data_IF_866349895780
#
_entry.id   IF_866349895780
#
_cell.length_a   1.000
_cell.length_b   1.000
_cell.length_c   1.000
_cell.angle_alpha   90.00
_cell.angle_beta   90.00
_cell.angle_gamma   90.00
#
_symmetry.space_group_name_H-M   'P 1'
#
loop_
_entity.id
_entity.type
_entity.pdbx_description
1 polymer ?
#
# COMPACT_ATOMS: atom_id res chain seq x y z
N UNK A 1 27.56 -11.60 -4.84
CA UNK A 1 26.87 -10.67 -3.84
C UNK A 1 27.26 -10.56 -2.43
N UNK A 2 27.81 -9.69 -1.84
CA UNK A 2 28.74 -9.83 -0.23
C UNK A 2 27.14 -8.99 0.99
N UNK A 3 27.23 -9.05 1.67
CA UNK A 3 26.08 -8.58 2.84
C UNK A 3 25.44 -7.16 2.39
N UNK A 4 26.28 -6.73 2.50
CA UNK A 4 26.13 -5.10 2.35
C UNK A 4 25.58 -4.51 0.54
N UNK A 5 25.91 -5.75 -0.21
CA UNK A 5 25.52 -5.80 -1.59
C UNK A 5 23.88 -5.75 -1.29
N UNK A 6 23.55 -6.90 -0.97
CA UNK A 6 22.18 -7.55 -0.89
C UNK A 6 21.22 -6.64 0.06
N UNK A 7 21.84 -6.37 1.33
CA UNK A 7 21.00 -5.33 2.06
C UNK A 7 20.53 -4.54 1.57
N UNK A 8 21.71 -3.28 1.03
CA UNK A 8 21.21 -2.11 -0.02
C UNK A 8 20.36 -2.42 -0.98
N UNK A 9 20.59 -3.36 -2.02
CA UNK A 9 19.22 -3.43 -3.19
C UNK A 9 17.95 -3.79 -2.12
N UNK A 10 17.77 -4.44 -1.48
CA UNK A 10 16.52 -5.43 -0.83
C UNK A 10 16.00 -3.56 -0.23
N UNK A 11 17.03 -3.10 0.67
CA UNK A 11 16.63 -1.53 1.54
C UNK A 11 16.36 -0.47 0.04
N UNK A 12 17.05 -0.33 -0.90
CA UNK A 12 16.44 0.37 -2.00
C UNK A 12 15.04 0.14 -2.15
N UNK A 13 15.09 -0.81 -2.55
CA UNK A 13 13.61 -1.33 -3.35
C UNK A 13 12.34 -0.97 -2.50
N UNK A 14 12.58 -1.59 -0.66
CA UNK A 14 11.69 -1.42 0.26
C UNK A 14 11.18 0.04 0.83
N UNK A 15 12.58 0.98 0.90
CA UNK A 15 12.69 1.94 1.33
C UNK A 15 12.22 3.21 0.67
N UNK A 16 12.13 2.84 -1.05
CA UNK A 16 11.11 3.85 -1.81
C UNK A 16 9.92 3.46 -1.41
N UNK A 17 9.45 2.58 -1.45
CA UNK A 17 7.88 2.07 -1.12
C UNK A 17 7.43 2.36 0.13
N UNK A 18 8.33 2.23 1.16
CA UNK A 18 7.51 1.71 2.88
C UNK A 18 7.45 2.96 3.72
N UNK A 19 8.75 3.63 3.36
CA UNK A 19 9.65 4.36 4.84
C UNK A 19 9.64 3.73 6.00
N UNK A 20 9.67 2.34 5.77
CA UNK A 20 9.86 1.35 6.60
C UNK A 20 11.36 1.44 7.65
N UNK A 21 11.34 1.23 8.90
CA UNK A 21 12.18 1.75 9.54
C UNK A 21 12.90 0.53 9.95
N UNK A 22 13.75 -0.17 8.86
CA UNK A 22 14.34 -1.41 9.14
C UNK A 22 15.96 -1.16 9.59
N UNK A 23 16.72 -1.86 10.09
CA UNK A 23 17.77 -1.62 10.73
C UNK A 23 18.83 -2.77 9.58
N UNK A 24 19.98 -1.60 8.64
CA UNK A 24 20.57 -2.49 7.90
C UNK A 24 21.54 -3.39 8.31
N UNK A 25 22.27 -2.98 10.06
CA UNK A 25 23.17 -3.62 10.51
C UNK A 25 22.52 -4.87 10.87
N UNK A 26 21.31 -4.81 11.42
CA UNK A 26 20.63 -6.04 11.52
C UNK A 26 20.45 -6.73 10.79
N UNK A 27 19.99 -6.52 9.81
CA UNK A 27 20.11 -7.12 8.66
C UNK A 27 20.89 -7.94 7.98
N UNK A 28 22.62 -7.01 7.90
CA UNK A 28 23.82 -7.77 7.21
C UNK A 28 24.30 -8.38 8.42
N UNK A 29 23.89 -8.50 9.56
CA UNK A 29 24.34 -9.67 10.86
C UNK A 29 23.53 -11.15 10.55
N UNK A 30 22.38 -11.13 9.76
CA UNK A 30 21.89 -12.18 9.47
C UNK A 30 22.56 -12.82 7.99
N UNK A 31 23.44 -12.13 7.25
CA UNK A 31 24.06 -13.12 5.94
C UNK A 31 25.40 -13.88 6.31
N UNK A 32 25.37 -15.11 5.82
CA UNK A 32 26.19 -15.74 5.80
C UNK A 32 26.38 -16.11 4.69
N UNK A 33 26.13 -15.63 3.37
CA UNK A 33 26.25 -16.32 2.35
C UNK A 33 25.29 -17.06 1.55
N UNK A 34 24.45 -18.04 2.22
CA UNK A 34 23.84 -18.99 2.10
C UNK A 34 21.77 -18.29 1.52
N UNK A 35 21.73 -19.19 0.88
CA UNK A 35 19.82 -19.15 0.29
C UNK A 35 19.20 -19.01 1.70
N UNK A 36 19.40 -19.72 3.10
CA UNK A 36 18.34 -19.36 3.76
C UNK A 36 18.77 -18.67 4.66
N UNK A 37 19.77 -17.78 4.99
CA UNK A 37 20.37 -16.74 5.09
C UNK A 37 19.23 -15.26 4.71
N UNK A 38 19.56 -15.64 3.03
CA UNK A 38 19.01 -14.67 2.47
C UNK A 38 17.51 -14.14 2.34
N UNK A 39 17.05 -15.31 2.72
CA UNK A 39 15.43 -15.71 2.62
C UNK A 39 14.74 -15.60 3.96
N UNK A 40 15.56 -15.48 5.24
CA UNK A 40 15.55 -14.75 6.61
C UNK A 40 15.47 -13.33 6.37
N UNK A 41 16.47 -13.02 6.18
CA UNK A 41 16.25 -11.24 5.49
C UNK A 41 15.56 -11.08 5.13
N UNK A 42 14.92 -11.55 3.99
CA UNK A 42 13.63 -11.43 2.98
C UNK A 42 12.57 -11.42 3.62
N UNK A 43 12.13 -12.43 4.91
CA UNK A 43 11.03 -12.82 5.72
C UNK A 43 11.44 -11.55 6.63
N UNK A 44 12.14 -11.33 7.00
CA UNK A 44 12.42 -9.97 8.58
C UNK A 44 11.89 -8.44 7.51
N UNK A 45 11.96 -8.62 6.68
CA UNK A 45 11.77 -6.99 5.67
C UNK A 45 10.82 -7.76 5.27
N UNK A 46 9.96 -8.10 4.69
CA UNK A 46 8.10 -8.42 4.41
C UNK A 46 7.45 -7.98 5.86
N UNK A 47 7.66 -8.58 7.19
CA UNK A 47 7.66 -8.99 8.33
C UNK A 47 7.32 -7.58 8.95
N UNK A 48 8.10 -6.60 8.37
CA UNK A 48 8.14 -5.24 9.32
C UNK A 48 6.63 -4.56 8.79
N UNK A 49 5.96 -4.09 10.40
CA UNK A 49 4.81 -3.74 10.64
C UNK A 49 4.62 -1.85 9.30
N UNK A 50 6.02 -1.20 9.39
CA UNK A 50 5.99 -0.44 8.33
C UNK A 50 5.57 -0.62 7.10
N UNK A 51 6.05 -1.46 6.70
CA UNK A 51 6.35 -2.28 5.16
C UNK A 51 5.09 -2.73 5.11
N UNK A 52 4.41 -3.81 5.81
CA UNK A 52 3.11 -4.09 5.97
C UNK A 52 1.78 -2.98 5.38
N UNK A 53 2.44 -2.40 6.29
CA UNK A 53 1.41 -0.94 6.13
C UNK A 53 1.26 -0.18 4.71
N UNK A 54 2.60 0.66 4.50
CA UNK A 54 2.66 0.66 3.30
C UNK A 54 2.43 0.17 2.22
N UNK A 55 2.70 -1.13 2.05
CA UNK A 55 2.25 -1.79 1.03
C UNK A 55 0.33 -2.07 0.81
N UNK A 56 -0.23 -2.04 2.14
CA UNK A 56 -1.38 -2.80 2.04
C UNK A 56 -2.13 -1.28 1.76
N UNK A 57 -1.71 -0.04 1.77
CA UNK A 57 -2.33 1.12 1.56
C UNK A 57 -1.70 1.32 0.10
N UNK A 58 -0.99 1.00 -0.48
CA UNK A 58 -1.03 1.23 -2.01
C UNK A 58 -1.69 -0.22 -2.67
N UNK A 59 -1.45 -1.13 -1.99
CA UNK A 59 -2.63 -2.27 -2.72
C UNK A 59 -4.08 -1.75 -2.40
N UNK A 60 -4.81 -1.70 -1.41
CA UNK A 60 -5.73 -0.72 -1.40
C UNK A 60 -6.21 0.06 -2.08
N UNK A 61 -5.44 1.29 -2.45
CA UNK A 61 -5.75 2.24 -3.61
C UNK A 61 -5.69 1.70 -5.29
N UNK A 62 -4.76 0.56 -5.16
CA UNK A 62 -5.19 0.10 -6.44
C UNK A 62 -6.20 -0.89 -6.79
N UNK A 63 -6.57 -1.75 -5.89
CA UNK A 63 -7.62 -2.32 -5.83
C UNK A 63 -9.00 -1.26 -5.63
N UNK A 64 -8.93 -0.01 -5.49
CA UNK A 64 -10.52 1.01 -5.35
C UNK A 64 -10.46 1.18 -6.74
N UNK A 65 -9.08 1.47 -7.58
CA UNK A 65 -9.52 1.91 -9.14
C UNK A 65 -9.92 0.53 -9.81
N UNK A 66 -9.00 -0.50 -9.72
CA UNK A 66 -9.49 -1.90 -10.78
C UNK A 66 -11.05 -2.23 -9.87
N UNK A 67 -11.56 -2.42 -8.83
CA UNK A 67 -12.77 -2.92 -8.40
C UNK A 67 -13.78 -1.33 -8.80
N UNK A 68 -13.63 -0.07 -8.94
CA UNK A 68 -14.82 0.70 -8.98
C UNK A 68 -14.44 1.24 -10.59
N UNK A 69 -13.39 1.84 -10.89
CA UNK A 69 -13.40 2.75 -12.37
C UNK A 69 -12.84 1.63 -13.27
N UNK A 70 -12.44 -0.07 -13.11
CA UNK A 70 -11.77 -0.88 -13.89
C UNK A 70 -10.76 -0.54 -15.03
N UNK A 71 -9.73 0.35 -14.81
CA UNK A 71 -8.86 0.75 -14.75
C UNK A 71 -7.58 1.05 -14.53
N UNK A 72 -5.92 1.22 -15.01
CA UNK A 72 -5.00 1.46 -14.24
C UNK A 72 -5.75 3.01 -13.86
N UNK A 73 -4.87 3.73 -12.13
CA UNK A 73 -4.62 4.64 -11.78
C UNK A 73 -3.93 5.49 -12.55
N UNK A 74 -4.02 6.90 -12.96
CA UNK A 74 -3.25 7.51 -13.12
C UNK A 74 -2.33 8.56 -11.85
N UNK A 75 -0.85 8.55 -12.23
CA UNK A 75 -0.05 9.15 -11.41
C UNK A 75 -0.51 10.12 -9.94
N UNK A 76 -1.28 11.61 -10.42
CA UNK A 76 -1.70 12.60 -9.88
C UNK A 76 -2.75 12.06 -9.01
N UNK A 77 -3.64 11.03 -9.17
CA UNK A 77 -4.82 10.65 -8.68
C UNK A 77 -4.29 9.27 -7.30
N UNK A 78 -3.37 8.14 -7.64
CA UNK A 78 -2.61 7.64 -6.94
C UNK A 78 -1.91 7.74 -5.94
N UNK A 79 -1.15 8.81 -6.47
CA UNK A 79 -0.13 9.41 -5.13
C UNK A 79 -1.21 10.71 -4.11
N UNK A 80 -2.29 11.19 -4.74
CA UNK A 80 -2.99 11.87 -3.64
C UNK A 80 -3.80 10.84 -2.90
N UNK A 81 -4.34 9.74 -3.16
CA UNK A 81 -5.47 8.93 -2.67
C UNK A 81 -4.45 8.30 -1.30
N UNK A 82 -2.80 8.03 -1.82
CA UNK A 82 -2.10 7.32 -0.81
C UNK A 82 -1.82 7.94 0.34
N UNK A 83 -1.71 9.78 -0.11
CA UNK A 83 -1.15 10.75 1.14
C UNK A 83 -2.29 10.84 1.74
N UNK A 84 -4.05 10.64 1.65
CA UNK A 84 -4.87 10.38 2.32
C UNK A 84 -4.80 9.59 3.37
N UNK A 85 -4.40 8.16 2.76
CA UNK A 85 -4.14 7.31 3.57
C UNK A 85 -3.17 7.23 5.30
N UNK A 86 -2.02 7.84 4.25
CA UNK A 86 -1.13 8.12 5.08
C UNK A 86 -0.89 9.09 6.23
N UNK A 87 -1.70 9.98 5.76
CA UNK A 87 -1.60 10.83 6.50
C UNK A 87 -3.15 11.10 7.48
N UNK A 88 -3.68 10.28 7.73
CA UNK A 88 -4.88 9.61 8.28
C UNK A 88 -4.23 8.31 9.75
N UNK A 89 -4.93 8.70 10.96
CA UNK A 89 -4.66 7.59 11.69
C UNK A 89 -4.77 6.45 11.67
N UNK A 90 -3.79 5.38 11.31
CA UNK A 90 -4.81 4.11 10.56
C UNK A 90 -5.38 3.62 12.16
N UNK A 91 -5.26 4.12 12.47
CA UNK A 91 -6.88 3.81 13.93
C UNK A 91 -8.60 3.60 13.30
N UNK A 92 -8.30 3.96 11.98
CA UNK A 92 -9.62 4.67 11.86
C UNK A 92 -10.18 3.66 10.20
N UNK A 93 -10.61 2.37 10.89
CA UNK A 93 -11.25 1.60 9.65
C UNK A 93 -12.34 2.34 8.82
N UNK A 94 -12.67 3.33 9.53
CA UNK A 94 -13.66 4.86 8.72
C UNK A 94 -12.75 5.89 7.31
N UNK A 95 -11.11 5.56 7.59
CA UNK A 95 -10.58 6.03 6.53
C UNK A 95 -11.00 5.16 5.17
N UNK A 96 -10.23 3.88 5.70
CA UNK A 96 -10.40 2.95 3.80
C UNK A 96 -11.55 3.16 3.79
N UNK A 97 -13.02 3.34 4.61
CA UNK A 97 -14.02 3.14 4.14
C UNK A 97 -14.73 4.59 3.65
N UNK A 98 -14.16 5.96 3.89
CA UNK A 98 -13.94 6.81 3.59
C UNK A 98 -13.90 7.21 1.65
N UNK A 99 -12.43 6.18 1.49
CA UNK A 99 -11.82 5.96 0.12
C UNK A 99 -12.81 5.24 -0.44
N UNK A 100 -13.53 4.59 -0.59
CA UNK A 100 -14.20 3.63 -0.91
C UNK A 100 -15.70 4.01 -0.84
N UNK A 101 -16.04 5.32 -0.66
CA UNK A 101 -17.41 5.82 -0.64
C UNK A 101 -17.08 7.22 -1.28
N UNK A 102 -15.95 7.48 -1.79
CA UNK A 102 -15.42 8.79 -2.76
C UNK A 102 -15.10 7.72 -3.95
N UNK A 103 -14.62 6.78 -4.31
CA UNK A 103 -14.81 5.89 -5.42
C UNK A 103 -16.51 6.09 -6.07
N UNK A 104 -17.26 5.67 -4.86
CA UNK A 104 -18.38 5.44 -5.44
C UNK A 104 -19.49 6.19 -5.88
N UNK A 105 -19.01 7.38 -4.98
CA UNK A 105 -20.18 8.37 -5.41
C UNK A 105 -19.31 9.52 -6.07
N UNK A 106 -18.22 9.06 -6.87
CA UNK A 106 -17.36 9.75 -7.93
C UNK A 106 -18.11 10.28 -9.03
N UNK A 107 -18.13 11.13 -10.03
CA UNK A 107 -18.53 11.21 -10.94
C UNK A 107 -18.51 10.33 -12.09
N UNK A 108 -17.09 9.52 -11.94
CA UNK A 108 -16.56 8.91 -12.82
C UNK A 108 -17.41 7.37 -12.70
N UNK A 109 -17.46 7.02 -11.74
CA UNK A 109 -17.94 5.26 -10.85
C UNK A 109 -19.67 5.87 -11.71
N UNK A 110 -20.28 7.16 -11.03
CA UNK A 110 -21.88 7.36 -11.76
C UNK A 110 -22.16 7.45 -12.87
N UNK A 111 -21.03 8.17 -14.15
CA UNK A 111 -21.45 8.26 -15.72
C UNK A 111 -20.97 6.22 -16.02
N UNK A 112 -20.32 5.93 -15.79
CA UNK A 112 -19.66 4.14 -15.80
C UNK A 112 -20.82 2.88 -15.65
N UNK A 113 -21.28 3.51 -14.62
CA UNK A 113 -23.02 1.76 -13.80
C UNK A 113 -24.08 2.64 -13.58
N UNK A 114 -24.23 3.97 -14.09
CA UNK A 114 -25.63 4.94 -13.36
C UNK A 114 -25.61 4.84 -11.61
N UNK A 115 -26.69 6.14 -11.79
CA UNK A 115 -26.69 6.42 -10.21
C UNK A 115 -28.09 5.06 -9.34
N UNK A 116 -28.10 4.12 -10.18
CA UNK A 116 -29.29 3.36 -9.99
C UNK A 116 -28.62 2.06 -8.74
N UNK A 117 -27.21 1.93 -9.18
CA UNK A 117 -26.52 0.82 -8.66
C UNK A 117 -26.13 1.37 -7.40
N UNK A 118 -26.52 2.07 -6.50
CA UNK A 118 -25.99 2.78 -5.68
C UNK A 118 -26.82 2.08 -4.16
N UNK A 119 -26.89 1.17 -4.17
CA UNK A 119 -27.78 0.66 -2.39
C UNK A 119 -26.47 0.94 -1.88
N UNK A 120 -25.30 1.25 -1.65
CA UNK A 120 -24.16 1.82 -0.55
C UNK A 120 -24.32 2.84 -0.51
N UNK A 121 -24.88 3.74 -1.18
CA UNK A 121 -25.02 5.31 -0.97
C UNK A 121 -25.77 5.59 0.58
N UNK A 122 -26.68 4.50 1.04
CA UNK A 122 -27.09 4.75 2.25
C UNK A 122 -26.01 4.81 3.28
N UNK A 123 -24.79 3.68 2.81
CA UNK A 123 -23.74 3.34 4.26
C UNK A 123 -22.56 4.11 3.96
N UNK A 124 -22.75 4.69 2.87
CA UNK A 124 -21.70 6.55 2.93
C UNK A 124 -22.18 7.63 2.96
N UNK A 125 -23.45 8.04 3.46
CA UNK A 125 -23.93 9.09 4.02
C UNK A 125 -24.71 8.80 5.56
N UNK A 126 -23.55 9.77 6.15
CA UNK A 126 -23.41 9.53 7.67
C UNK A 126 -24.62 10.85 7.87
#
# INVERSE_FOLDING_TARGET
MNAEQFVSALLTETQQTANASLDPKRLMSLYDGSVAARATIVQATISNAGFLRAEYNRAYILMQYFAYFRRDPDEAGYNSWLATLQNKSSKDGDVFRGVSCAFLTSAEYQSRFGIAITHSNSECVR
#
